data_IF_946634622335
#
_entry.id   IF_946634622335
#
_cell.length_a   1.000
_cell.length_b   1.000
_cell.length_c   1.000
_cell.angle_alpha   90.00
_cell.angle_beta   90.00
_cell.angle_gamma   90.00
#
_symmetry.space_group_name_H-M   'P 1'
#
loop_
_entity.id
_entity.type
_entity.pdbx_description
1 polymer ?
#
# COMPACT_ATOMS: atom_id res chain seq x y z
N UNK A 1 -11.40 -26.81 -9.11
CA UNK A 1 -12.19 -25.41 -9.74
C UNK A 1 -11.53 -24.22 -10.22
N UNK A 2 -10.25 -23.79 -10.25
CA UNK A 2 -9.77 -22.58 -10.51
C UNK A 2 -9.27 -21.91 -11.59
N UNK A 3 -10.61 -22.13 -12.49
CA UNK A 3 -10.13 -21.30 -13.78
C UNK A 3 -11.33 -20.41 -14.04
N UNK A 4 -12.62 -19.80 -13.21
CA UNK A 4 -14.02 -19.54 -13.06
C UNK A 4 -13.38 -17.90 -12.79
N UNK A 5 -12.27 -17.61 -11.46
CA UNK A 5 -12.33 -16.49 -11.06
C UNK A 5 -11.83 -15.66 -11.39
N UNK A 6 -10.81 -15.61 -12.61
CA UNK A 6 -9.68 -14.46 -13.05
C UNK A 6 -10.86 -13.62 -14.29
N UNK A 7 -11.84 -14.08 -14.80
CA UNK A 7 -12.96 -13.13 -14.96
C UNK A 7 -13.48 -12.15 -14.54
N UNK A 8 -14.09 -12.79 -13.56
CA UNK A 8 -15.10 -11.71 -12.40
C UNK A 8 -14.45 -9.99 -11.87
N UNK A 9 -12.54 -10.27 -11.96
CA UNK A 9 -12.11 -9.10 -11.70
C UNK A 9 -11.65 -8.27 -12.80
N UNK A 10 -11.64 -8.54 -14.08
CA UNK A 10 -11.43 -7.98 -15.37
C UNK A 10 -12.83 -6.76 -15.84
N UNK A 11 -14.09 -7.61 -15.04
CA UNK A 11 -15.41 -7.05 -15.46
C UNK A 11 -15.97 -6.12 -15.01
N UNK A 12 -14.80 -5.62 -13.80
CA UNK A 12 -15.21 -4.28 -12.75
C UNK A 12 -14.58 -3.22 -13.54
N UNK A 13 -13.58 -2.81 -14.04
CA UNK A 13 -12.89 -1.88 -14.36
C UNK A 13 -13.25 -1.06 -15.67
N UNK A 14 -14.17 -2.17 -16.63
CA UNK A 14 -14.89 -1.67 -17.38
C UNK A 14 -16.09 -0.56 -17.53
N UNK A 15 -16.54 -0.62 -16.56
CA UNK A 15 -17.89 0.55 -16.06
C UNK A 15 -17.61 1.45 -15.67
N UNK A 16 -16.80 1.80 -15.94
CA UNK A 16 -16.53 3.44 -15.48
C UNK A 16 -15.93 3.98 -16.36
N UNK A 17 -16.51 3.75 -17.64
CA UNK A 17 -16.75 4.70 -19.06
C UNK A 17 -17.78 5.70 -18.82
N UNK A 18 -17.18 6.79 -17.98
CA UNK A 18 -18.32 8.14 -18.12
C UNK A 18 -17.88 9.12 -19.56
N UNK A 19 -18.78 8.36 -20.31
CA UNK A 19 -18.48 8.76 -21.94
C UNK A 19 -19.20 9.61 -22.41
N UNK A 20 -20.64 10.20 -21.53
CA UNK A 20 -21.72 11.17 -22.35
C UNK A 20 -22.19 11.78 -21.47
N UNK A 21 -21.35 13.43 -21.20
CA UNK A 21 -21.74 14.61 -20.96
C UNK A 21 -21.95 15.39 -22.28
N UNK A 22 -22.71 15.38 -22.63
CA UNK A 22 -22.65 16.33 -23.93
C UNK A 22 -22.29 17.55 -23.83
N UNK A 23 -21.39 18.05 -23.72
CA UNK A 23 -20.63 19.61 -23.52
C UNK A 23 -21.73 20.62 -23.94
N UNK A 24 -21.70 21.42 -22.82
CA UNK A 24 -23.10 22.54 -23.20
C UNK A 24 -22.32 23.58 -24.04
N UNK A 25 -22.62 23.53 -25.33
CA UNK A 25 -22.53 24.32 -26.65
C UNK A 25 -23.11 25.68 -25.93
N UNK A 26 -22.48 27.15 -25.67
CA UNK A 26 -22.66 28.14 -25.19
C UNK A 26 -22.52 28.86 -26.58
N UNK A 27 -23.75 29.21 -26.71
CA UNK A 27 -22.90 29.59 -28.13
C UNK A 27 -23.00 31.92 -27.68
N UNK A 28 -21.79 31.91 -27.84
CA UNK A 28 -21.41 33.08 -27.56
C UNK A 28 -21.91 34.07 -28.31
N UNK A 29 -22.61 35.52 -28.20
CA UNK A 29 -23.22 36.34 -28.67
C UNK A 29 -21.94 36.90 -29.50
N UNK A 30 -21.80 37.73 -30.31
CA UNK A 30 -20.71 38.05 -31.64
C UNK A 30 -20.35 39.06 -30.01
N UNK A 31 -18.94 39.12 -30.04
CA UNK A 31 -18.28 40.42 -29.63
C UNK A 31 -18.50 41.50 -30.11
N UNK A 32 -18.38 42.69 -29.32
CA UNK A 32 -18.53 43.84 -30.46
C UNK A 32 -16.86 43.79 -30.52
N UNK A 33 -16.59 44.73 -31.68
CA UNK A 33 -15.19 45.24 -32.16
C UNK A 33 -15.05 46.55 -31.04
N UNK A 34 -13.85 46.18 -30.60
CA UNK A 34 -12.64 47.38 -29.95
C UNK A 34 -12.32 47.30 -29.25
N UNK A 35 -12.55 46.14 -27.77
CA UNK A 35 -12.46 45.39 -26.82
C UNK A 35 -11.23 44.29 -26.51
N UNK A 36 -10.17 45.06 -26.41
CA UNK A 36 -8.95 43.91 -26.03
C UNK A 36 -9.57 43.02 -24.90
N UNK A 37 -9.77 41.70 -25.36
CA UNK A 37 -10.18 41.05 -24.12
C UNK A 37 -8.39 40.09 -23.01
N UNK A 38 -8.62 40.74 -21.87
CA UNK A 38 -7.54 40.10 -20.78
C UNK A 38 -7.80 38.33 -21.09
N UNK A 39 -6.46 38.20 -21.80
CA UNK A 39 -6.67 36.78 -22.09
C UNK A 39 -6.18 36.40 -20.60
N UNK A 40 -7.54 36.25 -19.84
CA UNK A 40 -7.61 34.94 -18.93
C UNK A 40 -6.65 33.61 -19.18
N UNK A 41 -5.56 33.80 -18.74
CA UNK A 41 -5.01 31.83 -18.24
C UNK A 41 -5.65 31.31 -17.50
N UNK A 42 -6.67 30.58 -17.82
CA UNK A 42 -7.42 29.13 -17.34
C UNK A 42 -6.08 28.08 -17.63
N UNK A 43 -5.29 28.12 -16.79
CA UNK A 43 -4.64 26.94 -16.28
C UNK A 43 -5.91 25.78 -16.54
N UNK A 44 -5.75 24.80 -17.20
CA UNK A 44 -6.46 23.51 -17.31
C UNK A 44 -6.68 23.05 -15.63
N UNK A 45 -7.52 23.56 -15.20
CA UNK A 45 -8.00 22.38 -13.77
C UNK A 45 -8.01 20.98 -14.50
N UNK A 46 -7.15 20.38 -13.79
CA UNK A 46 -7.33 19.03 -13.61
C UNK A 46 -8.71 18.84 -13.45
N UNK A 47 -9.35 17.37 -14.23
CA UNK A 47 -10.47 17.23 -13.50
C UNK A 47 -9.68 15.63 -12.36
N UNK A 48 -9.34 15.81 -11.36
CA UNK A 48 -9.43 15.57 -10.40
C UNK A 48 -10.62 15.22 -9.64
N UNK A 49 -11.02 14.50 -9.63
CA UNK A 49 -12.05 14.38 -8.71
C UNK A 49 -11.97 14.75 -7.23
N UNK A 50 -12.68 15.53 -7.06
CA UNK A 50 -12.05 15.95 -5.61
C UNK A 50 -11.61 14.83 -4.25
N UNK A 51 -12.54 13.81 -4.60
CA UNK A 51 -12.23 12.87 -3.88
C UNK A 51 -10.74 12.13 -3.95
N UNK A 52 -10.51 11.87 -4.91
CA UNK A 52 -8.92 11.28 -4.94
C UNK A 52 -8.21 11.93 -5.25
N UNK A 53 -8.06 13.70 -5.13
CA UNK A 53 -7.06 14.16 -4.30
C UNK A 53 -5.90 14.03 -3.39
N UNK A 54 -6.90 12.99 -2.44
CA UNK A 54 -6.16 13.25 -1.27
C UNK A 54 -5.62 11.46 -1.33
N UNK A 55 -5.94 10.57 -2.19
CA UNK A 55 -5.55 9.05 -2.18
C UNK A 55 -3.94 9.32 -2.97
N UNK A 56 -3.22 8.60 -2.47
CA UNK A 56 -2.04 7.98 -3.03
C UNK A 56 -1.43 6.81 -3.26
N UNK A 57 -1.21 6.05 -4.05
CA UNK A 57 -0.85 4.61 -3.78
C UNK A 57 0.30 4.37 -3.82
N UNK A 58 0.96 3.39 -3.66
CA UNK A 58 2.66 3.10 -3.59
C UNK A 58 2.73 1.21 -4.35
N UNK A 59 3.31 1.46 -4.90
CA UNK A 59 3.89 -0.10 -5.05
C UNK A 59 5.66 -0.38 -5.38
N UNK A 60 6.05 -1.01 -4.66
CA UNK A 60 7.48 -1.40 -4.16
C UNK A 60 7.99 -2.38 -3.84
N UNK A 61 9.11 -2.92 -3.98
CA UNK A 61 9.63 -3.82 -3.01
C UNK A 61 9.90 -3.31 -1.42
N UNK A 62 9.99 -4.60 -0.97
CA UNK A 62 10.07 -4.71 0.31
C UNK A 62 10.93 -6.06 0.86
N UNK A 63 12.13 -5.60 1.72
CA UNK A 63 12.67 -7.00 2.38
C UNK A 63 12.53 -7.12 3.76
N UNK A 64 13.40 -7.65 4.48
CA UNK A 64 13.43 -7.63 5.90
C UNK A 64 14.42 -8.74 6.39
N UNK A 65 15.04 -8.54 7.27
CA UNK A 65 15.85 -9.06 8.40
C UNK A 65 15.35 -9.71 9.01
N UNK A 66 14.47 -10.66 9.51
CA UNK A 66 14.26 -11.57 10.73
C UNK A 66 15.56 -12.20 11.75
N UNK A 67 15.70 -11.73 12.96
CA UNK A 67 16.76 -12.19 13.46
C UNK A 67 15.82 -12.92 14.78
N UNK A 68 16.37 -14.37 14.79
CA UNK A 68 16.00 -15.26 15.97
C UNK A 68 17.19 -16.47 15.83
N UNK A 69 17.92 -15.93 17.07
CA UNK A 69 19.48 -16.51 17.63
C UNK A 69 19.69 -17.31 16.68
N UNK A 70 19.64 -18.61 16.08
CA UNK A 70 20.64 -19.32 15.00
C UNK A 70 19.85 -18.74 13.82
N UNK A 71 18.89 -18.54 13.33
CA UNK A 71 18.28 -18.73 11.82
C UNK A 71 17.96 -16.91 11.38
N UNK A 72 18.97 -16.61 10.29
CA UNK A 72 18.81 -15.76 9.75
C UNK A 72 17.84 -15.65 8.69
N UNK A 73 16.45 -15.42 8.34
CA UNK A 73 15.52 -15.25 7.70
C UNK A 73 15.48 -14.28 6.76
N UNK A 74 16.02 -14.28 5.54
CA UNK A 74 16.16 -12.85 4.58
C UNK A 74 14.92 -13.02 3.95
N UNK A 75 13.46 -12.31 4.06
CA UNK A 75 12.68 -12.16 3.06
C UNK A 75 12.41 -11.03 2.21
N UNK A 76 12.07 -11.10 1.08
CA UNK A 76 11.79 -10.54 -0.40
C UNK A 76 10.98 -10.95 -0.96
N UNK A 77 10.37 -9.62 -1.09
CA UNK A 77 9.04 -9.46 -1.73
C UNK A 77 8.47 -7.95 -2.69
N UNK A 78 7.06 -7.94 -2.61
CA UNK A 78 6.47 -6.80 -3.23
C UNK A 78 5.52 -6.27 -2.23
N UNK A 79 5.48 -5.10 -2.03
CA UNK A 79 4.16 -4.02 -1.48
C UNK A 79 3.33 -3.50 -2.53
N UNK A 80 2.22 -3.38 -2.04
CA UNK A 80 1.00 -2.43 -2.66
C UNK A 80 0.15 -1.88 -1.63
N UNK A 81 0.27 -0.52 -1.50
CA UNK A 81 -0.53 0.35 -0.36
C UNK A 81 -1.15 1.48 -1.06
N UNK A 82 -2.02 2.01 0.06
CA UNK A 82 -2.89 3.15 -0.73
C UNK A 82 -2.83 3.97 1.00
N UNK A 83 -2.61 5.19 0.41
CA UNK A 83 -2.70 6.37 1.67
C UNK A 83 -3.59 7.32 1.32
N UNK A 84 -4.40 7.71 2.30
CA UNK A 84 -5.64 8.68 2.12
C UNK A 84 -5.12 9.56 3.30
N UNK A 85 -4.80 10.68 2.57
CA UNK A 85 -4.69 12.01 3.51
C UNK A 85 -5.65 12.80 4.08
N UNK A 86 -5.74 13.05 5.41
CA UNK A 86 -6.78 13.10 6.20
C UNK A 86 -6.83 14.85 5.90
N UNK A 87 -5.17 15.36 6.09
CA UNK A 87 -4.66 17.09 6.12
C UNK A 87 -3.62 16.54 5.38
N UNK A 88 -2.46 18.00 5.38
CA UNK A 88 -1.42 18.05 5.25
C UNK A 88 -0.25 17.06 5.90
N UNK A 89 -0.39 16.83 7.20
CA UNK A 89 0.46 16.32 7.80
C UNK A 89 0.10 15.21 8.63
N UNK A 90 -1.25 14.68 8.27
CA UNK A 90 -1.36 13.13 8.48
C UNK A 90 -2.73 12.40 8.03
N UNK A 91 -2.54 11.02 7.76
CA UNK A 91 -3.78 10.37 6.99
C UNK A 91 -3.61 8.94 7.61
N UNK A 92 -4.45 8.42 6.85
CA UNK A 92 -4.25 6.77 6.97
C UNK A 92 -3.58 5.91 5.95
N UNK A 93 -3.45 4.73 6.38
CA UNK A 93 -2.57 4.20 5.18
C UNK A 93 -3.23 2.42 5.13
N UNK A 94 -3.56 1.40 3.87
CA UNK A 94 -3.87 0.42 4.30
C UNK A 94 -2.65 -0.38 2.77
N UNK A 95 -2.10 -1.17 3.18
CA UNK A 95 -1.00 -1.93 2.85
C UNK A 95 -0.92 -3.58 2.86
N UNK A 96 -0.63 -4.26 1.54
CA UNK A 96 -0.66 -5.45 1.53
C UNK A 96 0.60 -5.74 0.84
N UNK A 97 1.27 -6.34 1.51
CA UNK A 97 2.71 -7.17 1.46
C UNK A 97 2.94 -8.67 1.16
N UNK A 98 3.26 -9.22 -0.20
CA UNK A 98 3.79 -10.52 0.07
C UNK A 98 5.08 -10.67 -0.42
N UNK A 99 5.90 -11.39 0.55
CA UNK A 99 7.05 -12.42 0.62
C UNK A 99 7.33 -13.54 0.60
N UNK A 100 8.19 -13.32 -0.03
CA UNK A 100 8.34 -15.04 -0.44
C UNK A 100 9.86 -15.58 -0.70
N UNK A 101 10.21 -16.64 0.49
CA UNK A 101 11.35 -17.47 0.32
C UNK A 101 11.01 -18.86 -0.47
N UNK A 102 11.45 -19.35 1.33
CA UNK A 102 11.10 -20.88 1.07
C UNK A 102 9.44 -21.17 1.49
N UNK A 103 8.72 -20.33 2.17
CA UNK A 103 7.46 -19.94 2.89
C UNK A 103 6.78 -18.87 1.98
N UNK A 104 5.36 -19.00 2.08
CA UNK A 104 4.69 -17.51 1.13
C UNK A 104 4.35 -16.94 2.40
N UNK A 105 4.83 -15.75 2.85
CA UNK A 105 4.20 -15.00 4.27
C UNK A 105 3.72 -14.06 3.11
N UNK A 106 2.18 -13.46 3.28
CA UNK A 106 1.36 -12.49 3.10
C UNK A 106 1.17 -11.54 4.62
N UNK A 107 0.76 -10.13 3.97
CA UNK A 107 0.77 -9.25 5.04
C UNK A 107 -0.32 -8.72 4.81
N UNK A 108 -1.08 -8.24 5.54
CA UNK A 108 -2.28 -6.78 5.33
C UNK A 108 -1.79 -6.28 6.48
N UNK A 109 -1.41 -4.82 6.47
CA UNK A 109 -1.15 -3.72 7.78
C UNK A 109 -1.54 -2.32 7.26
N UNK A 110 -2.41 -1.90 8.11
CA UNK A 110 -3.56 -0.64 8.42
C UNK A 110 -3.18 0.42 9.54
N UNK A 111 -2.82 1.56 9.84
CA UNK A 111 -2.46 2.51 10.55
C UNK A 111 -2.31 4.04 9.86
N UNK A 112 -1.33 4.49 10.46
CA UNK A 112 -1.79 6.11 10.76
C UNK A 112 -0.55 7.02 9.81
N UNK A 113 -0.50 7.18 8.68
CA UNK A 113 1.01 8.27 8.54
C UNK A 113 0.88 9.17 9.12
N UNK A 114 2.11 9.85 9.37
CA UNK A 114 2.31 11.42 9.26
C UNK A 114 3.57 11.55 9.07
N UNK A 115 3.43 13.58 8.19
CA UNK A 115 3.92 13.80 7.49
C UNK A 115 5.32 15.05 8.37
N UNK A 116 6.26 14.39 8.40
CA UNK A 116 7.49 15.48 9.41
C UNK A 116 7.45 16.53 8.33
N UNK A 117 8.20 15.79 7.28
CA UNK A 117 8.37 17.17 6.17
C UNK A 117 7.80 16.72 5.18
N UNK A 118 7.29 18.04 4.21
CA UNK A 118 7.20 17.82 2.76
C UNK A 118 7.03 19.25 2.44
N UNK A 119 8.27 19.18 1.64
CA UNK A 119 8.59 21.14 1.41
C UNK A 119 9.31 20.34 -0.63
N UNK A 120 8.88 21.28 -1.42
CA UNK A 120 9.13 20.78 -3.14
C UNK A 120 8.85 19.65 -3.31
N UNK A 121 10.85 19.01 -3.39
CA UNK A 121 10.56 17.65 -4.26
C UNK A 121 10.90 16.60 -2.69
N UNK A 122 10.83 17.08 -1.50
CA UNK A 122 11.44 16.04 -1.08
C UNK A 122 10.38 15.54 0.23
N UNK A 123 9.95 14.37 0.85
CA UNK A 123 9.05 13.98 2.01
C UNK A 123 9.47 13.16 3.18
N UNK A 124 9.57 13.80 4.29
CA UNK A 124 9.46 12.47 5.14
C UNK A 124 8.26 11.95 5.87
N UNK A 125 8.12 10.81 5.89
CA UNK A 125 6.68 10.18 6.31
C UNK A 125 7.17 9.08 7.70
N UNK A 126 6.43 9.33 8.55
CA UNK A 126 6.18 8.10 9.68
C UNK A 126 4.96 7.60 9.51
N UNK A 127 5.14 6.08 9.74
CA UNK A 127 4.03 5.00 9.98
C UNK A 127 4.15 4.56 10.83
N UNK A 128 2.83 4.32 11.31
CA UNK A 128 2.81 3.23 12.84
C UNK A 128 1.09 2.41 12.49
N UNK A 129 0.94 1.30 12.94
CA UNK A 129 0.12 0.54 12.30
C UNK A 129 0.16 -1.03 12.96
N UNK A 130 -1.16 -1.67 12.67
CA UNK A 130 -1.57 -2.79 13.27
C UNK A 130 -1.32 -3.72 11.67
N UNK A 131 -0.55 -4.71 11.85
CA UNK A 131 -0.94 -5.65 10.67
C UNK A 131 -1.21 -6.61 10.59
N UNK A 132 -1.78 -7.78 9.87
CA UNK A 132 -2.03 -9.67 10.20
C UNK A 132 -1.76 -9.93 8.97
N UNK A 133 -0.31 -10.82 9.46
CA UNK A 133 0.10 -11.91 8.87
C UNK A 133 0.07 -13.06 8.43
N UNK A 134 -0.16 -13.88 7.76
CA UNK A 134 -0.52 -15.25 7.43
C UNK A 134 0.52 -15.87 6.56
N UNK A 135 0.80 -16.87 6.91
CA UNK A 135 1.68 -18.01 6.06
C UNK A 135 1.19 -19.11 5.78
N UNK A 136 1.04 -19.45 3.83
CA UNK A 136 0.50 -20.49 3.23
C UNK A 136 1.59 -21.36 3.41
N UNK A 137 1.83 -22.36 4.56
CA UNK A 137 3.26 -23.31 3.84
C UNK A 137 1.82 -24.81 3.06
N UNK A 138 2.46 -25.51 2.34
CA UNK A 138 1.72 -27.06 1.69
C UNK A 138 2.99 -27.49 1.89
N UNK A 139 3.10 -28.51 2.68
CA UNK A 139 3.91 -29.77 2.45
C UNK A 139 3.06 -30.74 2.11
N UNK A 140 3.61 -32.09 1.78
CA UNK A 140 3.10 -33.07 1.17
C UNK A 140 2.31 -34.06 2.29
N UNK A 141 2.30 -33.45 3.52
CA UNK A 141 1.76 -34.22 4.25
C UNK A 141 1.60 -33.40 5.57
N UNK A 142 1.60 -32.01 5.68
CA UNK A 142 1.05 -31.00 6.69
C UNK A 142 0.50 -29.88 6.26
N UNK A 143 -0.41 -29.36 6.72
CA UNK A 143 -0.78 -27.87 6.69
C UNK A 143 -0.38 -27.03 7.70
N UNK A 144 0.51 -25.81 7.52
CA UNK A 144 0.83 -25.09 8.32
C UNK A 144 0.04 -23.85 7.99
N UNK A 145 -1.17 -23.57 9.18
CA UNK A 145 -1.68 -22.34 8.81
C UNK A 145 -0.78 -21.52 10.08
N UNK A 146 -0.13 -20.47 10.36
CA UNK A 146 0.36 -19.43 11.34
C UNK A 146 -0.10 -18.26 11.06
N UNK A 147 -0.29 -17.55 11.91
CA UNK A 147 -1.22 -16.27 12.22
C UNK A 147 -0.47 -15.75 12.77
N UNK A 148 -0.16 -14.28 12.24
CA UNK A 148 0.45 -13.39 13.44
C UNK A 148 -0.02 -12.03 13.38
N UNK A 149 -0.18 -11.33 14.30
CA UNK A 149 -0.41 -9.89 14.73
C UNK A 149 1.14 -9.39 14.37
N UNK A 150 1.09 -8.34 13.69
CA UNK A 150 2.17 -7.74 13.27
C UNK A 150 2.05 -5.78 13.87
N UNK A 151 3.00 -5.09 13.87
CA UNK A 151 3.03 -3.92 14.22
C UNK A 151 4.29 -3.68 13.77
N UNK A 152 3.94 -3.19 12.65
CA UNK A 152 4.71 -1.97 11.62
C UNK A 152 5.05 -0.60 12.05
N UNK A 153 6.19 -0.17 12.44
CA UNK A 153 6.64 0.96 12.28
C UNK A 153 7.56 1.70 11.13
N UNK A 154 7.59 2.52 10.94
CA UNK A 154 8.51 2.74 9.95
C UNK A 154 8.81 4.75 9.60
N UNK A 155 9.95 4.75 8.90
CA UNK A 155 10.18 5.78 8.65
C UNK A 155 10.42 6.01 6.75
N UNK A 156 9.91 6.74 6.35
CA UNK A 156 10.06 6.78 4.67
C UNK A 156 10.33 8.34 4.20
N UNK A 157 11.25 7.74 3.29
CA UNK A 157 11.98 9.29 2.27
C UNK A 157 11.32 9.28 1.52
N UNK A 158 11.40 9.97 0.79
CA UNK A 158 10.89 9.97 -1.04
C UNK A 158 11.05 11.68 -1.96
N UNK A 159 11.52 11.10 -2.61
CA UNK A 159 11.89 12.25 -3.96
C UNK A 159 10.94 12.19 -4.94
N UNK A 160 10.25 13.32 -5.37
CA UNK A 160 8.83 13.78 -6.27
C UNK A 160 9.79 14.18 -7.32
N UNK A 161 9.24 13.21 -8.78
CA UNK A 161 10.12 13.69 -9.59
C UNK A 161 9.05 14.76 -10.44
N UNK A 162 8.15 14.16 -10.47
CA UNK A 162 6.40 15.28 -11.22
C UNK A 162 5.61 15.40 -9.65
N UNK A 163 4.78 16.50 -9.52
CA UNK A 163 3.47 16.44 -8.36
C UNK A 163 2.71 14.77 -7.96
N UNK A 164 2.79 14.48 -9.36
CA UNK A 164 1.77 12.63 -9.31
C UNK A 164 2.86 11.65 -9.17
N UNK A 165 4.11 11.83 -9.48
CA UNK A 165 4.88 10.49 -9.13
C UNK A 165 6.35 11.09 -8.06
N UNK A 166 6.44 9.47 -7.16
CA UNK A 166 7.67 10.38 -6.45
C UNK A 166 8.74 8.42 -6.05
N UNK A 167 9.51 8.65 -5.79
CA UNK A 167 10.30 7.62 -5.61
C UNK A 167 10.31 7.82 -4.19
N UNK A 168 10.31 6.64 -3.64
CA UNK A 168 10.75 6.30 -1.77
C UNK A 168 11.18 5.36 -1.36
N UNK A 169 12.56 5.56 -0.27
CA UNK A 169 12.89 4.58 -0.05
C UNK A 169 12.98 4.68 1.61
N UNK A 170 12.16 3.49 2.30
CA UNK A 170 12.10 3.73 3.87
C UNK A 170 12.94 2.20 4.66
N UNK A 171 12.32 2.90 6.02
CA UNK A 171 13.55 1.52 7.26
C UNK A 171 12.19 1.46 8.16
N UNK A 172 12.03 0.29 8.36
CA UNK A 172 10.78 0.03 9.60
C UNK A 172 11.31 -1.05 10.53
N UNK A 173 10.93 -1.05 11.29
CA UNK A 173 10.74 -2.69 12.37
C UNK A 173 9.49 -3.04 12.68
N UNK A 174 9.50 -4.08 12.61
CA UNK A 174 8.34 -4.62 12.82
C UNK A 174 8.31 -5.81 13.87
N UNK A 175 7.42 -5.57 15.11
CA UNK A 175 6.84 -6.67 15.93
C UNK A 175 6.26 -7.71 15.44
N UNK A 176 6.39 -9.36 15.29
CA UNK A 176 5.04 -9.73 15.38
C UNK A 176 5.07 -10.57 16.40
N UNK A 177 3.94 -10.59 16.97
CA UNK A 177 2.96 -11.40 18.10
C UNK A 177 2.70 -12.60 17.21
N UNK A 178 2.82 -13.81 17.58
CA UNK A 178 2.25 -15.23 17.65
C UNK A 178 0.98 -14.97 17.65
N UNK A 179 -0.14 -15.21 17.37
CA UNK A 179 -1.86 -15.16 18.24
C UNK A 179 -1.59 -16.68 18.38
N UNK A 180 -2.13 -17.46 16.87
CA UNK A 180 -2.45 -19.07 17.34
C UNK A 180 -1.32 -19.60 16.39
N UNK A 181 -0.62 -20.39 16.99
CA UNK A 181 0.12 -21.85 15.95
C UNK A 181 -0.40 -23.01 15.42
N UNK A 182 -1.43 -23.08 15.09
CA UNK A 182 -2.25 -24.85 14.71
C UNK A 182 -1.04 -25.00 13.46
N UNK A 183 -0.07 -26.38 13.98
CA UNK A 183 0.48 -27.11 13.53
C UNK A 183 -0.46 -28.83 13.45
N UNK A 184 -1.11 -28.56 12.01
CA UNK A 184 -1.65 -29.88 11.84
C UNK A 184 -0.71 -31.33 11.14
N UNK A 185 -0.37 -32.32 12.32
CA UNK A 185 0.58 -32.98 11.84
C UNK A 185 -0.50 -34.61 11.61
N UNK A 186 -0.41 -34.78 10.65
CA UNK A 186 -0.89 -35.77 10.11
C UNK A 186 -2.41 -36.28 10.67
N UNK A 187 -3.04 -35.31 10.13
CA UNK A 187 -4.78 -35.12 10.80
C UNK A 187 -5.04 -35.16 12.37
N UNK A 188 -4.06 -34.78 12.54
CA UNK A 188 -4.50 -34.03 14.41
C UNK A 188 -3.51 -32.78 14.42
N UNK A 189 -4.42 -32.13 14.39
CA UNK A 189 -4.50 -30.61 14.94
C UNK A 189 -4.03 -30.20 16.19
N UNK A 190 -2.35 -29.87 16.39
CA UNK A 190 -2.10 -29.65 17.61
C UNK A 190 -2.19 -28.25 18.19
N UNK A 191 -2.72 -27.86 18.33
CA UNK A 191 -2.99 -26.36 18.95
C UNK A 191 -1.53 -26.20 19.97
N UNK A 192 -0.54 -25.36 19.03
CA UNK A 192 0.52 -25.12 20.24
C UNK A 192 0.49 -23.82 20.78
N UNK A 193 -0.78 -23.60 21.92
CA UNK A 193 -1.52 -22.84 21.93
C UNK A 193 0.17 -21.82 22.29
N UNK A 194 -0.33 -20.11 22.01
CA UNK A 194 0.27 -19.23 22.69
C UNK A 194 1.92 -18.99 22.72
N UNK A 195 2.51 -19.82 21.86
CA UNK A 195 4.05 -19.87 22.26
C UNK A 195 4.86 -18.38 22.05
N UNK A 196 4.49 -17.52 23.48
CA UNK A 196 5.33 -16.33 23.39
C UNK A 196 6.85 -16.22 23.29
N UNK A 197 7.30 -17.52 23.07
CA UNK A 197 8.57 -17.79 22.73
C UNK A 197 9.18 -17.39 21.68
N UNK A 198 8.31 -17.59 20.27
CA UNK A 198 7.61 -17.08 18.95
C UNK A 198 8.06 -15.75 18.57
N UNK A 199 8.11 -14.73 19.62
CA UNK A 199 8.14 -12.97 19.09
C UNK A 199 9.48 -13.29 18.54
N UNK A 200 9.32 -12.83 16.86
CA UNK A 200 9.92 -12.49 16.17
C UNK A 200 10.09 -10.88 15.78
N UNK A 201 11.34 -10.19 16.04
CA UNK A 201 11.22 -8.78 15.71
C UNK A 201 12.26 -8.70 13.98
N UNK A 202 11.76 -7.87 13.63
CA UNK A 202 12.77 -7.59 12.14
C UNK A 202 13.21 -6.28 11.78
N UNK A 203 14.11 -5.74 11.18
CA UNK A 203 14.26 -4.80 10.36
C UNK A 203 13.82 -5.19 9.03
N UNK A 204 12.99 -3.77 8.42
CA UNK A 204 12.60 -4.22 7.46
C UNK A 204 12.66 -2.63 6.43
N UNK A 205 13.14 -3.17 5.06
CA UNK A 205 13.59 -2.43 3.93
C UNK A 205 12.41 -1.88 3.27
N UNK A 206 12.16 -0.63 2.33
CA UNK A 206 11.54 -1.03 1.26
C UNK A 206 11.59 0.14 0.45
N UNK A 207 11.55 0.09 -0.97
CA UNK A 207 11.85 0.91 -1.65
C UNK A 207 11.08 0.92 -2.99
N UNK A 208 10.47 1.64 -3.45
CA UNK A 208 8.96 1.91 -4.59
C UNK A 208 8.91 3.13 -5.32
N UNK A 209 7.77 2.80 -6.00
CA UNK A 209 7.08 4.42 -6.60
C UNK A 209 5.48 4.32 -5.62
N UNK A 210 5.65 5.74 -5.74
CA UNK A 210 4.29 6.29 -4.96
C UNK A 210 3.68 7.20 -7.07
N UNK A 211 2.55 7.03 -6.71
CA UNK A 211 1.72 7.74 -7.28
C UNK A 211 0.35 8.26 -6.82
N UNK A 212 0.61 9.83 -6.29
CA UNK A 212 -0.36 10.66 -6.06
C UNK A 212 -1.77 11.34 -7.12
N UNK A 213 -3.20 11.27 -6.90
CA UNK A 213 -3.68 11.66 -7.50
C UNK A 213 -4.57 13.51 -7.61
N UNK A 214 -3.39 13.84 -7.17
CA UNK A 214 -3.55 15.39 -6.34
C UNK A 214 -3.67 16.08 -8.31
#
# INVERSE_FOLDING_TARGET
MKKTLAIATLSFISSLAFADKPLPIQYGSPAPLGVQNAQNNHEPQSISAPYLSNITFNAGYVGGMLDKEDVKLRLKGWELGATYFLNEKGGLFAKYEQQKDELKLKEFSLGGVYNFYDEKKVYINGTAGLGYSWVDGKDEDAELELEYLTIPVGLELGYKFTPNVAAYGGLGYKWMYNQDSEACLNGVCYDAGNLSELDVNGTTYRLGLRYSFR
#
